data_IF_773023636206
#
_entry.id   IF_773023636206
#
_cell.length_a   1.000
_cell.length_b   1.000
_cell.length_c   1.000
_cell.angle_alpha   90.00
_cell.angle_beta   90.00
_cell.angle_gamma   90.00
#
_symmetry.space_group_name_H-M   'P 1'
#
loop_
_entity.id
_entity.type
_entity.pdbx_description
1 polymer ?
#
# COMPACT_ATOMS: atom_id res chain seq x y z
N UNK A 1 -50.81 -50.46 -14.09
CA UNK A 1 -51.60 -50.80 -14.95
C UNK A 1 -51.18 -50.93 -16.59
N UNK A 2 -51.44 -52.49 -17.01
CA UNK A 2 -51.24 -52.55 -18.09
C UNK A 2 -52.28 -52.35 -18.63
N UNK A 3 -52.62 -51.97 -20.08
CA UNK A 3 -51.62 -51.86 -21.36
C UNK A 3 -52.63 -51.57 -22.53
N UNK A 4 -52.08 -51.32 -23.90
CA UNK A 4 -51.99 -51.36 -25.09
C UNK A 4 -53.78 -51.64 -26.20
N UNK A 5 -53.55 -50.89 -26.83
CA UNK A 5 -54.14 -52.25 -28.03
C UNK A 5 -53.44 -51.34 -29.21
N UNK A 6 -52.76 -51.39 -30.35
CA UNK A 6 -52.16 -52.88 -30.93
C UNK A 6 -53.07 -52.39 -32.62
N UNK A 7 -52.18 -52.06 -33.49
CA UNK A 7 -51.75 -52.36 -34.72
C UNK A 7 -52.09 -53.21 -35.92
N UNK A 8 -51.79 -52.31 -37.00
CA UNK A 8 -52.03 -52.86 -37.96
C UNK A 8 -50.70 -52.38 -39.03
N UNK A 9 -49.50 -53.51 -39.47
CA UNK A 9 -49.57 -54.20 -40.04
C UNK A 9 -48.87 -53.28 -41.74
N UNK A 10 -47.83 -53.17 -42.90
CA UNK A 10 -47.60 -54.81 -42.97
C UNK A 10 -46.04 -54.89 -43.80
N UNK A 11 -45.30 -56.15 -43.47
CA UNK A 11 -44.41 -56.52 -44.61
C UNK A 11 -43.50 -55.69 -45.44
N UNK A 12 -41.70 -55.04 -44.81
CA UNK A 12 -41.01 -55.69 -45.14
C UNK A 12 -40.58 -55.90 -46.84
N UNK A 13 -39.62 -55.31 -47.46
CA UNK A 13 -38.17 -55.71 -48.14
C UNK A 13 -36.82 -55.51 -47.42
N UNK A 14 -35.93 -56.49 -48.06
CA UNK A 14 -34.99 -56.67 -47.42
C UNK A 14 -33.46 -56.33 -47.80
N UNK A 15 -32.71 -55.09 -47.01
CA UNK A 15 -31.28 -55.53 -46.82
C UNK A 15 -30.55 -54.78 -48.48
N UNK A 16 -29.98 -53.32 -48.02
CA UNK A 16 -28.26 -53.69 -48.46
C UNK A 16 -27.90 -52.35 -47.67
N UNK A 17 -27.01 -52.65 -47.02
CA UNK A 17 -25.69 -52.02 -46.42
C UNK A 17 -24.55 -51.31 -46.89
N UNK A 18 -25.20 -49.58 -46.93
CA UNK A 18 -23.93 -48.89 -47.42
C UNK A 18 -23.80 -48.28 -46.07
N UNK A 19 -22.96 -48.51 -45.65
CA UNK A 19 -22.13 -47.63 -44.14
C UNK A 19 -21.53 -46.23 -44.14
N UNK A 20 -22.23 -45.44 -44.24
CA UNK A 20 -21.06 -43.85 -44.10
C UNK A 20 -21.37 -43.54 -42.51
N UNK A 21 -19.74 -43.93 -42.18
CA UNK A 21 -19.84 -43.24 -40.57
C UNK A 21 -18.99 -41.85 -40.95
N UNK A 22 -19.71 -40.79 -40.63
CA UNK A 22 -19.19 -39.39 -40.91
C UNK A 22 -18.40 -39.20 -39.73
N UNK A 23 -17.17 -39.18 -39.27
CA UNK A 23 -16.52 -38.98 -38.18
C UNK A 23 -16.17 -37.31 -38.94
N UNK A 24 -17.07 -36.49 -38.13
CA UNK A 24 -16.84 -35.28 -38.23
C UNK A 24 -16.15 -34.58 -37.12
N UNK A 25 -14.63 -35.02 -37.10
CA UNK A 25 -13.35 -34.64 -36.82
C UNK A 25 -13.81 -32.54 -36.16
N UNK A 26 -14.19 -32.38 -35.33
CA UNK A 26 -14.41 -31.00 -34.87
C UNK A 26 -12.86 -30.45 -34.45
N UNK A 27 -12.23 -29.91 -35.38
CA UNK A 27 -11.26 -29.11 -35.00
C UNK A 27 -11.52 -28.03 -33.78
N UNK A 28 -11.65 -28.16 -32.53
CA UNK A 28 -11.78 -26.92 -31.78
C UNK A 28 -10.08 -26.28 -31.84
N UNK A 29 -10.70 -25.04 -32.90
CA UNK A 29 -9.42 -24.17 -32.39
C UNK A 29 -9.69 -23.46 -31.22
N UNK A 30 -9.60 -24.02 -30.15
CA UNK A 30 -8.95 -23.25 -28.82
C UNK A 30 -8.15 -22.22 -29.07
N UNK A 31 -9.26 -20.56 -29.34
CA UNK A 31 -8.23 -19.48 -29.18
C UNK A 31 -8.06 -19.38 -27.90
N UNK A 32 -6.60 -19.89 -27.00
CA UNK A 32 -6.41 -19.64 -26.36
C UNK A 32 -6.41 -17.87 -26.40
N UNK A 33 -7.29 -16.73 -26.08
CA UNK A 33 -7.08 -15.90 -25.67
C UNK A 33 -5.90 -15.75 -24.48
N UNK A 34 -4.95 -16.01 -24.52
CA UNK A 34 -4.18 -15.54 -23.20
C UNK A 34 -4.27 -14.07 -22.80
N UNK A 35 -4.85 -13.89 -21.82
CA UNK A 35 -5.09 -13.04 -20.85
C UNK A 35 -3.38 -12.70 -20.84
N UNK A 36 -3.16 -11.24 -21.18
CA UNK A 36 -1.88 -10.30 -21.25
C UNK A 36 -2.26 -10.34 -19.52
N UNK A 37 -1.84 -10.80 -18.57
CA UNK A 37 -1.74 -10.28 -17.34
C UNK A 37 -0.65 -9.13 -17.68
N UNK A 38 -1.13 -8.14 -17.35
CA UNK A 38 -0.26 -7.12 -17.10
C UNK A 38 0.54 -7.69 -15.84
N UNK A 39 1.37 -7.82 -15.58
CA UNK A 39 1.63 -8.06 -13.97
C UNK A 39 1.98 -6.23 -14.08
N UNK A 40 1.76 -6.18 -13.10
CA UNK A 40 1.94 -4.79 -12.45
C UNK A 40 3.33 -5.32 -11.64
N UNK A 41 4.29 -5.09 -12.32
CA UNK A 41 5.68 -5.15 -11.17
C UNK A 41 5.81 -4.60 -10.30
N UNK A 42 5.48 -5.72 -9.35
CA UNK A 42 5.63 -4.87 -8.06
C UNK A 42 6.83 -4.77 -7.63
N UNK A 43 6.66 -3.45 -6.89
CA UNK A 43 8.02 -3.07 -6.47
C UNK A 43 8.65 -3.94 -5.41
N UNK A 44 9.81 -3.86 -4.81
CA UNK A 44 9.88 -4.86 -3.74
C UNK A 44 9.52 -3.98 -2.50
N UNK A 45 9.61 -2.70 -2.54
CA UNK A 45 9.19 -2.16 -1.24
C UNK A 45 8.72 -0.62 -2.05
N UNK A 46 7.30 -0.78 -1.07
CA UNK A 46 6.41 0.47 -1.82
C UNK A 46 6.96 1.69 -0.19
N UNK A 47 6.93 2.90 -0.53
CA UNK A 47 7.36 3.47 -0.05
C UNK A 47 6.23 4.70 -0.17
N UNK A 48 5.30 4.30 1.01
CA UNK A 48 4.15 5.00 1.16
C UNK A 48 4.64 6.62 2.10
N UNK A 49 4.21 7.90 1.51
CA UNK A 49 4.49 8.79 2.34
C UNK A 49 3.16 9.95 2.76
N UNK A 50 3.21 10.34 3.86
CA UNK A 50 2.29 11.40 3.93
C UNK A 50 2.80 12.73 4.14
N UNK A 51 2.80 14.03 3.28
CA UNK A 51 3.24 15.17 3.35
C UNK A 51 3.25 15.73 4.66
N UNK A 52 3.87 16.92 4.94
CA UNK A 52 3.94 17.78 5.90
C UNK A 52 2.60 18.67 5.74
N UNK A 53 1.89 19.87 6.56
CA UNK A 53 0.41 20.76 5.69
C UNK A 53 1.11 21.60 4.82
N UNK A 54 0.29 21.88 3.99
CA UNK A 54 0.42 22.76 2.31
C UNK A 54 1.87 22.40 1.57
N UNK A 55 2.43 21.45 1.82
CA UNK A 55 3.62 21.07 1.29
C UNK A 55 3.50 21.10 -0.23
N UNK A 56 4.35 21.92 -1.01
CA UNK A 56 4.14 21.68 -2.81
C UNK A 56 5.16 20.18 -2.76
N UNK A 57 5.07 19.95 -4.04
CA UNK A 57 5.93 18.54 -4.97
C UNK A 57 5.20 17.26 -4.81
N UNK A 58 5.18 16.35 -5.39
CA UNK A 58 5.07 15.12 -5.55
C UNK A 58 4.93 14.11 -4.17
N UNK A 59 5.90 13.93 -3.45
CA UNK A 59 5.73 13.47 -2.18
C UNK A 59 6.04 14.55 -1.29
N UNK A 60 6.04 15.91 -1.29
CA UNK A 60 6.60 16.61 -0.28
C UNK A 60 7.67 16.94 -0.78
N UNK A 61 8.17 18.79 -0.68
CA UNK A 61 9.33 19.12 -1.17
C UNK A 61 9.91 19.01 0.05
N UNK A 62 9.58 19.27 1.34
CA UNK A 62 10.93 19.41 2.65
C UNK A 62 11.29 17.92 2.69
N UNK A 63 10.78 16.91 2.59
CA UNK A 63 11.16 15.36 3.10
C UNK A 63 11.16 14.44 1.96
N UNK A 64 9.72 14.18 1.71
CA UNK A 64 9.21 13.04 1.00
C UNK A 64 10.08 13.06 -0.32
N UNK A 65 9.97 13.92 -1.29
CA UNK A 65 10.74 14.05 -2.23
C UNK A 65 12.10 13.77 -2.78
N UNK A 66 12.60 14.39 -1.32
CA UNK A 66 14.31 14.07 -1.37
C UNK A 66 14.80 12.82 -0.56
N UNK A 67 14.19 12.89 0.15
CA UNK A 67 14.06 11.38 0.74
C UNK A 67 14.07 9.98 0.10
N UNK A 68 12.75 10.47 -1.01
CA UNK A 68 12.86 9.25 -1.81
C UNK A 68 13.54 9.05 -2.94
N UNK A 69 14.46 10.48 -3.70
CA UNK A 69 15.69 10.20 -3.98
C UNK A 69 16.78 9.90 -3.61
N UNK A 70 16.91 10.14 -2.26
CA UNK A 70 17.90 9.05 -1.20
C UNK A 70 17.92 7.60 -1.54
N UNK A 71 16.44 7.43 -1.05
CA UNK A 71 16.58 5.83 -0.92
C UNK A 71 16.49 4.61 -2.31
N UNK A 72 16.03 5.55 -3.50
CA UNK A 72 16.20 4.97 -4.58
C UNK A 72 17.74 4.84 -5.01
N UNK A 73 18.41 5.54 -4.62
CA UNK A 73 20.10 5.59 -5.24
C UNK A 73 20.72 4.64 -4.01
N UNK A 74 20.58 4.34 -2.79
CA UNK A 74 21.55 3.95 -1.89
C UNK A 74 20.58 2.04 -1.99
N UNK A 75 18.85 2.03 -2.26
CA UNK A 75 18.66 0.75 -1.66
C UNK A 75 19.27 -0.20 -2.72
N UNK A 76 19.37 -1.68 -2.30
CA UNK A 76 19.57 -2.85 -3.63
C UNK A 76 18.75 -3.06 -4.46
N UNK A 77 17.64 -2.86 -3.99
CA UNK A 77 16.31 -3.43 -4.70
C UNK A 77 15.49 -2.27 -5.11
N UNK A 78 14.29 -2.82 -5.88
CA UNK A 78 13.70 -1.81 -6.61
C UNK A 78 12.23 -0.91 -5.60
N UNK A 79 12.41 0.31 -5.66
CA UNK A 79 11.40 0.69 -4.88
C UNK A 79 10.52 1.35 -5.74
N UNK A 80 9.29 1.60 -5.34
CA UNK A 80 7.62 2.36 -5.38
C UNK A 80 7.58 3.67 -4.72
N UNK A 81 6.97 4.41 -4.72
CA UNK A 81 6.56 5.59 -3.81
C UNK A 81 5.31 5.82 -4.32
N UNK A 82 4.46 5.93 -2.95
CA UNK A 82 2.52 6.20 -2.90
C UNK A 82 2.88 7.69 -2.60
N UNK A 83 2.01 8.66 -2.81
CA UNK A 83 1.77 10.13 -2.64
C UNK A 83 0.16 9.63 -1.60
N UNK A 84 0.45 9.62 -0.35
CA UNK A 84 -1.05 9.52 0.80
C UNK A 84 -1.68 10.70 0.21
N UNK A 85 -3.04 10.70 -0.23
CA UNK A 85 -3.76 11.16 -1.26
C UNK A 85 -4.33 11.50 0.09
N UNK A 86 -4.50 13.18 0.67
CA UNK A 86 -5.10 13.64 1.47
C UNK A 86 -4.81 15.24 1.79
N UNK A 87 -5.66 15.99 2.96
CA UNK A 87 -6.06 17.57 2.32
C UNK A 87 -4.59 18.17 2.81
N UNK A 88 -3.99 17.80 3.59
CA UNK A 88 -2.66 18.33 4.46
C UNK A 88 -2.75 19.62 4.74
N UNK A 89 -3.70 19.53 5.82
CA UNK A 89 -4.68 21.18 5.79
C UNK A 89 -4.85 21.02 7.34
N UNK A 90 -4.29 22.37 8.20
CA UNK A 90 -4.47 22.12 9.55
C UNK A 90 -5.94 22.86 9.47
N UNK A 91 -6.35 23.38 8.34
CA UNK A 91 -7.50 23.96 8.47
C UNK A 91 -8.91 23.17 8.51
N UNK A 92 -8.77 22.13 7.65
CA UNK A 92 -9.98 20.69 7.61
C UNK A 92 -9.94 19.84 8.54
N UNK A 93 -10.77 19.77 9.57
CA UNK A 93 -10.41 19.28 10.45
C UNK A 93 -10.67 17.59 10.58
N UNK A 94 -10.89 17.06 8.98
CA UNK A 94 -10.85 15.05 8.71
C UNK A 94 -9.43 15.06 8.31
N UNK A 95 -8.45 16.25 7.71
CA UNK A 95 -7.19 15.88 6.99
C UNK A 95 -6.23 14.57 7.87
N UNK A 96 -6.27 14.45 9.19
CA UNK A 96 -5.21 13.45 9.24
C UNK A 96 -6.24 12.44 9.15
N UNK A 97 -7.71 11.93 9.74
CA UNK A 97 -8.42 11.35 9.63
C UNK A 97 -8.34 10.49 8.05
N UNK A 98 -8.64 11.48 7.02
CA UNK A 98 -8.52 10.98 5.60
C UNK A 98 -7.12 10.25 5.32
N UNK A 99 -5.61 11.07 5.44
CA UNK A 99 -4.63 10.23 5.52
C UNK A 99 -4.30 9.53 5.93
N UNK A 100 -5.02 8.91 7.10
CA UNK A 100 -5.10 7.69 7.89
C UNK A 100 -5.98 6.73 7.10
N UNK A 101 -6.79 6.77 6.63
CA UNK A 101 -7.93 6.35 5.48
C UNK A 101 -7.21 5.71 4.05
N UNK A 102 -6.35 6.99 3.57
CA UNK A 102 -5.85 6.85 2.35
C UNK A 102 -4.34 6.13 2.29
N UNK A 103 -3.48 5.97 3.28
CA UNK A 103 -2.58 5.53 3.87
C UNK A 103 -3.10 4.01 3.48
N UNK A 104 -3.48 3.89 4.95
CA UNK A 104 -4.29 2.45 5.54
C UNK A 104 -4.76 1.21 4.29
N UNK A 105 -5.88 2.41 3.77
CA UNK A 105 -6.34 1.36 1.79
C UNK A 105 -5.33 1.09 1.13
N UNK A 106 -3.95 2.21 0.84
CA UNK A 106 -3.46 1.65 -0.30
C UNK A 106 -2.40 0.74 0.30
N UNK A 107 -1.96 0.76 1.58
CA UNK A 107 -1.30 -0.14 1.94
C UNK A 107 -1.90 -2.00 1.75
N UNK A 108 -2.93 -2.04 1.95
CA UNK A 108 -3.66 -2.96 1.94
C UNK A 108 -3.94 -3.39 0.47
N UNK A 109 -4.40 -2.27 0.13
CA UNK A 109 -4.70 -2.77 -2.28
C UNK A 109 -3.49 -3.48 -2.35
N UNK A 110 -2.30 -2.94 -2.19
CA UNK A 110 -0.92 -3.12 -2.38
C UNK A 110 -0.59 -4.75 -1.56
N UNK A 111 -0.74 -4.42 -0.40
CA UNK A 111 -0.55 -6.06 0.16
C UNK A 111 -1.15 -7.19 -0.46
N UNK A 112 -2.33 -7.06 -0.79
CA UNK A 112 -3.64 -7.73 -1.75
C UNK A 112 -2.91 -8.18 -3.04
N UNK A 113 -2.50 -7.24 -3.63
CA UNK A 113 -2.28 -7.17 -4.77
C UNK A 113 -0.57 -7.79 -5.76
N UNK A 114 0.07 -7.36 -4.30
CA UNK A 114 1.61 -7.39 -4.24
C UNK A 114 1.85 -8.74 -3.24
N UNK A 115 1.62 -9.90 -3.10
CA UNK A 115 1.88 -10.45 -1.81
C UNK A 115 3.33 -10.55 -0.97
N UNK A 116 4.27 -10.28 -1.92
CA UNK A 116 5.61 -9.99 -1.06
C UNK A 116 6.07 -8.90 -0.93
N UNK A 117 5.71 -7.62 -1.85
CA UNK A 117 6.12 -6.32 -1.48
C UNK A 117 5.86 -6.48 -0.25
N UNK A 118 7.24 -5.39 0.20
CA UNK A 118 7.26 -4.64 1.95
C UNK A 118 6.89 -3.36 1.72
N UNK A 119 7.11 -2.24 2.83
CA UNK A 119 6.40 -1.21 3.15
C UNK A 119 6.99 -0.21 3.80
N UNK A 120 7.59 0.80 3.74
CA UNK A 120 8.33 1.75 3.77
C UNK A 120 7.14 3.03 4.72
N UNK A 121 6.52 3.23 5.68
CA UNK A 121 5.61 4.24 5.78
C UNK A 121 6.52 5.32 6.71
N UNK A 122 6.34 6.19 6.13
CA UNK A 122 6.84 8.08 5.84
C UNK A 122 5.98 8.99 6.07
N UNK A 123 6.31 9.82 7.52
CA UNK A 123 5.39 10.96 7.99
C UNK A 123 6.28 12.30 8.04
N UNK A 124 6.16 13.24 7.75
CA UNK A 124 6.59 14.62 8.19
C UNK A 124 5.25 15.11 8.84
N UNK A 125 5.61 15.96 9.95
CA UNK A 125 5.33 17.24 10.14
C UNK A 125 3.41 16.45 10.82
N UNK A 126 2.41 16.97 9.85
CA UNK A 126 0.77 16.77 10.02
C UNK A 126 0.84 14.98 9.57
N UNK A 127 1.85 14.96 8.46
CA UNK A 127 1.73 13.70 8.41
C UNK A 127 2.44 12.61 8.96
N UNK A 128 3.16 13.34 10.34
CA UNK A 128 3.53 11.94 11.19
C UNK A 128 2.50 11.67 11.81
N UNK A 129 1.84 12.36 12.36
CA UNK A 129 0.43 11.95 12.76
C UNK A 129 -0.47 11.22 12.15
N UNK A 130 -0.45 10.79 11.12
CA UNK A 130 -1.51 10.42 10.22
C UNK A 130 -0.33 8.81 10.24
N UNK A 131 0.90 9.14 10.02
CA UNK A 131 1.61 7.38 10.21
C UNK A 131 1.50 7.02 11.58
N UNK A 132 1.28 7.68 12.61
CA UNK A 132 0.77 7.55 14.07
C UNK A 132 -0.18 6.83 14.34
N UNK A 133 -1.17 7.20 13.61
CA UNK A 133 -2.78 7.18 13.05
C UNK A 133 -2.83 5.67 12.76
N UNK A 134 -2.11 5.35 11.71
CA UNK A 134 -2.61 4.10 10.74
C UNK A 134 -1.50 2.65 11.47
N UNK A 135 -0.01 3.28 12.42
CA UNK A 135 0.39 1.99 13.51
C UNK A 135 -0.63 2.01 14.62
N UNK A 136 -1.65 3.37 14.80
CA UNK A 136 -2.49 2.55 16.18
C UNK A 136 -1.58 2.95 17.22
N UNK A 137 -0.78 4.19 17.03
CA UNK A 137 -0.18 4.92 18.15
C UNK A 137 -0.94 5.26 19.27
N UNK A 138 -1.28 5.76 20.79
CA UNK A 138 -2.00 6.14 21.59
C UNK A 138 -2.13 7.35 21.50
N UNK A 139 -1.30 8.52 21.28
CA UNK A 139 -1.25 9.64 20.71
C UNK A 139 -2.46 9.76 19.70
N UNK A 140 -2.08 9.23 18.86
CA UNK A 140 -2.83 9.31 17.37
C UNK A 140 -4.44 8.95 17.81
N UNK A 141 -4.82 7.94 18.20
CA UNK A 141 -6.11 6.83 17.90
C UNK A 141 -7.32 7.70 18.68
N UNK A 142 -6.70 8.65 19.81
CA UNK A 142 -7.33 9.69 20.61
C UNK A 142 -8.64 10.25 19.24
N UNK A 143 -8.13 10.48 18.33
CA UNK A 143 -8.30 11.27 17.18
C UNK A 143 -9.65 10.79 16.43
N UNK A 144 -10.65 11.35 16.24
CA UNK A 144 -12.14 10.41 15.71
C UNK A 144 -11.84 10.22 14.14
N UNK A 145 -11.95 9.11 13.64
CA UNK A 145 -12.13 8.45 12.29
C UNK A 145 -10.81 8.15 11.78
N UNK A 146 -9.99 7.62 12.96
CA UNK A 146 -8.69 7.08 12.75
C UNK A 146 -8.57 5.40 12.18
N UNK A 147 -7.82 5.34 10.98
CA UNK A 147 -8.12 4.19 10.61
C UNK A 147 -6.48 3.78 10.89
N UNK A 148 -6.80 2.13 11.40
CA UNK A 148 -5.38 1.73 11.47
C UNK A 148 -5.27 0.47 10.43
N UNK A 149 -4.08 -0.24 10.58
CA UNK A 149 -3.69 -1.21 9.87
C UNK A 149 -4.14 -2.20 10.67
N UNK A 150 -4.28 -3.40 9.80
CA UNK A 150 -4.38 -4.84 10.17
C UNK A 150 -3.36 -5.22 11.24
N UNK A 151 -3.18 -5.52 12.46
CA UNK A 151 -1.44 -5.82 13.05
C UNK A 151 -1.04 -7.12 12.70
N UNK A 152 -1.63 -7.91 11.50
CA UNK A 152 -1.08 -9.17 10.65
C UNK A 152 -0.35 -8.80 9.59
N UNK A 153 -0.97 -7.22 8.66
CA UNK A 153 0.40 -6.67 8.00
C UNK A 153 1.54 -5.82 8.64
N UNK A 154 1.87 -6.18 10.25
CA UNK A 154 2.88 -5.45 10.62
C UNK A 154 4.56 -6.02 9.97
N UNK A 155 4.54 -7.16 9.72
CA UNK A 155 5.79 -8.00 9.60
C UNK A 155 6.06 -7.27 8.07
N UNK A 156 5.32 -7.17 6.98
CA UNK A 156 5.53 -6.36 6.03
C UNK A 156 5.70 -4.80 5.83
N UNK A 157 5.65 -4.46 7.03
CA UNK A 157 5.92 -2.91 7.59
C UNK A 157 7.64 -3.02 7.74
N UNK A 158 8.44 -2.39 7.16
CA UNK A 158 9.92 -2.29 7.19
C UNK A 158 11.04 -1.48 7.70
N UNK A 159 10.09 -0.62 7.92
CA UNK A 159 10.28 0.80 8.85
C UNK A 159 9.69 1.84 8.76
N UNK A 160 9.12 2.93 9.63
CA UNK A 160 8.48 3.95 9.80
C UNK A 160 9.47 4.72 10.20
N UNK A 161 9.54 5.48 9.62
CA UNK A 161 10.33 7.30 8.97
C UNK A 161 9.31 8.51 9.42
N UNK A 162 9.53 8.92 10.92
CA UNK A 162 9.12 10.07 10.98
C UNK A 162 9.80 11.37 11.61
N UNK A 163 9.26 12.25 10.47
CA UNK A 163 10.32 13.83 10.40
C UNK A 163 9.34 14.75 11.02
N UNK A 164 9.72 15.81 12.36
CA UNK A 164 8.91 16.56 12.82
C UNK A 164 7.94 16.40 13.19
N UNK A 165 7.86 15.08 13.89
CA UNK A 165 6.75 14.79 14.58
C UNK A 165 6.10 15.68 15.63
N UNK A 166 5.08 16.58 15.63
CA UNK A 166 4.43 17.15 16.42
C UNK A 166 4.37 16.01 17.93
N UNK A 167 4.28 15.01 17.92
CA UNK A 167 3.31 13.81 18.91
C UNK A 167 4.73 13.86 19.99
N UNK A 168 5.79 13.77 19.53
CA UNK A 168 6.97 14.07 20.43
C UNK A 168 6.57 14.89 21.56
N UNK A 169 6.33 15.88 22.06
CA UNK A 169 6.15 17.31 22.33
C UNK A 169 5.09 16.98 23.46
N UNK A 170 4.41 15.92 23.35
CA UNK A 170 3.00 15.41 24.35
C UNK A 170 3.72 14.21 24.88
N UNK A 171 4.60 13.44 24.80
CA UNK A 171 5.20 12.37 24.74
C UNK A 171 4.72 10.88 24.07
N UNK A 172 3.81 11.45 23.04
CA UNK A 172 3.55 10.27 22.10
C UNK A 172 4.95 9.08 21.37
N UNK A 173 4.72 8.11 21.32
CA UNK A 173 5.64 7.37 20.95
C UNK A 173 4.77 6.04 19.63
N UNK A 174 5.80 6.03 19.07
CA UNK A 174 4.85 4.41 18.38
C UNK A 174 4.22 3.41 18.55
N UNK A 175 3.67 3.10 18.47
CA UNK A 175 3.05 1.89 18.92
C UNK A 175 3.80 0.50 19.52
N UNK A 176 4.08 0.12 20.20
CA UNK A 176 5.27 -1.17 20.67
C UNK A 176 5.17 -2.01 19.65
N UNK A 177 4.36 -2.50 18.64
CA UNK A 177 4.26 -3.48 17.33
C UNK A 177 5.49 -2.96 16.25
N UNK A 178 5.83 -1.59 16.52
CA UNK A 178 6.57 -1.28 15.42
C UNK A 178 7.87 -0.61 15.66
N UNK A 179 7.74 -0.35 17.17
CA UNK A 179 8.95 0.33 18.05
C UNK A 179 10.30 -0.02 17.88
N UNK A 180 10.55 -1.28 17.45
CA UNK A 180 11.88 -1.47 16.94
C UNK A 180 12.18 -1.61 15.59
N UNK A 181 11.48 -0.76 14.88
CA UNK A 181 11.74 -0.37 13.60
C UNK A 181 11.52 0.74 12.89
N UNK A 182 10.95 2.17 14.16
CA UNK A 182 10.73 3.36 13.77
C UNK A 182 11.30 4.53 14.57
N UNK A 183 11.35 5.08 13.97
CA UNK A 183 12.94 6.87 13.51
C UNK A 183 12.45 7.86 13.83
N UNK A 184 12.99 8.48 14.51
CA UNK A 184 12.01 9.75 14.60
C UNK A 184 12.45 10.91 14.27
N UNK A 185 12.63 11.58 13.82
CA UNK A 185 13.67 12.43 13.26
C UNK A 185 13.31 14.11 13.99
N UNK A 186 13.84 14.35 14.66
CA UNK A 186 13.52 16.14 14.75
C UNK A 186 14.70 16.72 14.97
N UNK A 187 15.02 17.97 14.34
CA UNK A 187 15.86 18.78 14.06
C UNK A 187 16.50 19.89 15.09
N UNK A 188 17.20 20.14 15.50
CA UNK A 188 17.51 21.01 16.92
C UNK A 188 16.88 22.08 16.69
N UNK A 189 16.09 22.62 17.66
CA UNK A 189 15.18 24.16 17.51
C UNK A 189 14.12 23.71 16.85
N UNK A 190 13.92 22.99 15.98
CA UNK A 190 12.40 22.75 15.37
C UNK A 190 11.04 22.67 16.60
N UNK A 191 10.30 23.99 16.65
CA UNK A 191 9.22 24.61 17.67
C UNK A 191 8.36 22.87 17.40
N UNK A 192 8.07 22.11 16.41
CA UNK A 192 6.83 21.30 16.17
C UNK A 192 7.73 19.88 17.09
N UNK A 193 8.22 19.60 17.00
CA UNK A 193 9.15 18.16 17.56
C UNK A 193 9.99 18.87 18.63
N UNK A 194 10.88 19.62 18.61
CA UNK A 194 11.62 19.86 19.83
C UNK A 194 11.58 21.14 20.77
N UNK A 195 9.85 21.41 20.59
CA UNK A 195 9.87 22.90 21.38
C UNK A 195 10.83 24.22 21.48
N UNK A 196 11.40 23.79 20.15
CA UNK A 196 12.85 24.98 19.84
C UNK A 196 11.66 26.43 19.41
N UNK A 197 12.27 27.44 18.85
CA UNK A 197 12.05 29.33 18.84
C UNK A 197 12.64 28.84 17.17
N UNK A 198 12.55 28.06 15.98
CA UNK A 198 13.40 28.20 14.95
C UNK A 198 12.29 27.73 13.73
N UNK A 199 11.61 28.53 13.12
CA UNK A 199 10.77 27.73 12.02
C UNK A 199 11.12 27.12 11.02
N UNK A 200 12.70 27.18 10.64
CA UNK A 200 13.46 26.89 9.79
C UNK A 200 13.68 25.69 9.86
N UNK A 201 13.90 25.33 11.31
CA UNK A 201 14.60 24.14 11.47
C UNK A 201 13.41 22.74 11.16
N UNK A 202 12.13 23.45 11.14
CA UNK A 202 10.73 22.38 10.87
C UNK A 202 11.18 21.92 9.24
N UNK A 203 11.76 22.32 8.40
CA UNK A 203 11.96 21.95 7.26
C UNK A 203 13.66 21.61 6.87
N UNK A 204 14.35 21.59 7.50
CA UNK A 204 15.74 20.84 7.13
C UNK A 204 16.12 19.63 8.00
N UNK A 205 15.37 18.55 7.14
CA UNK A 205 15.34 17.39 7.80
C UNK A 205 16.75 16.31 6.54
N UNK A 206 17.25 17.16 5.55
CA UNK A 206 18.11 16.42 5.10
C UNK A 206 19.71 15.93 5.62
N UNK A 207 20.06 16.38 6.70
CA UNK A 207 20.86 15.55 7.29
C UNK A 207 20.50 13.87 7.87
N UNK A 208 19.39 13.34 7.85
CA UNK A 208 18.78 12.63 7.99
C UNK A 208 18.71 11.31 7.17
N UNK A 209 18.43 11.83 5.72
CA UNK A 209 17.94 11.03 4.84
C UNK A 209 18.85 9.97 4.48
N UNK A 210 20.04 10.06 4.53
CA UNK A 210 21.01 8.60 3.89
C UNK A 210 21.01 8.12 5.68
N UNK A 211 20.77 8.44 6.42
CA UNK A 211 20.70 7.44 7.84
C UNK A 211 19.12 6.65 7.81
N UNK A 212 17.85 7.48 7.36
CA UNK A 212 16.65 6.62 7.06
C UNK A 212 17.08 5.79 6.16
N UNK A 213 17.83 6.01 4.73
CA UNK A 213 18.09 4.84 3.97
C UNK A 213 18.54 3.87 4.70
N UNK A 214 19.81 4.17 5.34
CA UNK A 214 20.58 2.96 5.88
C UNK A 214 19.87 2.29 6.63
N UNK A 215 18.83 2.76 7.75
CA UNK A 215 17.79 2.30 8.60
C UNK A 215 17.11 0.94 7.43
N UNK A 216 16.40 1.65 6.40
CA UNK A 216 15.72 1.05 5.68
C UNK A 216 16.34 -0.39 5.03
N UNK A 217 18.14 -0.08 4.67
CA UNK A 217 18.80 -1.28 3.68
C UNK A 217 19.04 -2.21 4.79
N UNK A 218 18.89 -2.00 6.32
CA UNK A 218 19.33 -3.16 7.29
C UNK A 218 18.04 -3.70 7.40
N UNK A 219 17.17 -3.47 6.57
CA UNK A 219 15.76 -4.74 7.17
C UNK A 219 15.42 -5.16 5.80
N UNK A 220 15.46 -5.21 4.65
CA UNK A 220 16.05 -5.89 3.73
C UNK A 220 16.10 -7.25 3.34
#
# INVERSE_FOLDING_TARGET
MNSRKVISGFARRAARTLSVVLLAAGIGTATSQGSIALAHSCASIDVVIARGTQEPGYLGAAVGDPLYAVLSRQLPVDISAHRVEYPADLLVPSSVSDGTRAMTSHVLAQAAACPEQRFVLVGYSQGAVVTHGVLGSAAATVLPGIWVLPPELSPRIVAVLLFGDPLRLVGGTVAPLYADRAENYCTAGDPVCAGGVFPTAHGAYDWAFAVAAGQVGARL
#
